data_IF_895327079253
#
_entry.id   IF_895327079253
#
_cell.length_a   1.000
_cell.length_b   1.000
_cell.length_c   1.000
_cell.angle_alpha   90.00
_cell.angle_beta   90.00
_cell.angle_gamma   90.00
#
_symmetry.space_group_name_H-M   'P 1'
#
loop_
_entity.id
_entity.type
_entity.pdbx_description
1 polymer ?
#
# COMPACT_ATOMS: atom_id res chain seq x y z
N UNK A 1 -1.92 8.82 9.70
CA UNK A 1 -1.91 7.68 10.01
C UNK A 1 -0.65 7.42 9.93
N UNK A 2 -0.10 6.88 11.12
CA UNK A 2 1.31 6.39 11.41
C UNK A 2 1.34 5.27 10.83
N UNK A 3 2.84 4.64 10.54
CA UNK A 3 3.28 3.77 9.89
C UNK A 3 3.19 2.29 10.77
N UNK A 4 3.00 2.52 11.86
CA UNK A 4 2.22 1.06 12.83
C UNK A 4 1.15 0.78 12.90
N UNK A 5 -0.05 1.53 12.46
CA UNK A 5 -1.30 1.95 12.50
C UNK A 5 -1.28 1.04 11.05
N UNK A 6 -0.93 1.27 10.15
CA UNK A 6 -1.24 0.25 9.02
C UNK A 6 -0.51 -0.96 9.10
N UNK A 7 0.84 -0.73 9.27
CA UNK A 7 1.46 -2.45 9.61
C UNK A 7 0.28 -3.03 10.60
N UNK A 8 -0.05 -2.64 11.47
CA UNK A 8 -1.09 -3.62 12.42
C UNK A 8 -2.29 -3.75 11.75
N UNK A 9 -2.88 -2.81 11.08
CA UNK A 9 -4.11 -2.92 10.10
C UNK A 9 -4.20 -4.19 8.84
N UNK A 10 -2.69 -3.78 8.46
CA UNK A 10 -2.55 -5.20 7.45
C UNK A 10 -2.04 -6.80 7.90
N UNK A 11 -1.62 -6.47 9.51
CA UNK A 11 -1.48 -7.83 10.05
C UNK A 11 -2.60 -8.69 10.25
N UNK A 12 -3.77 -7.55 10.87
CA UNK A 12 -4.79 -8.10 11.27
C UNK A 12 -5.75 -8.86 9.98
N UNK A 13 -5.60 -8.48 9.09
CA UNK A 13 -6.10 -9.67 7.76
C UNK A 13 -5.69 -10.87 7.64
N UNK A 14 -6.63 -11.85 7.78
CA UNK A 14 -6.63 -13.10 8.43
C UNK A 14 -5.76 -14.33 6.95
N UNK A 15 -4.81 -15.12 8.17
CA UNK A 15 -3.26 -15.27 7.71
C UNK A 15 -2.41 -14.35 6.36
N UNK A 16 -2.61 -13.39 6.82
CA UNK A 16 -1.40 -12.07 6.56
C UNK A 16 -0.03 -12.28 7.35
N UNK A 17 1.17 -12.64 6.99
CA UNK A 17 2.15 -12.11 7.14
C UNK A 17 2.84 -10.91 6.72
N UNK A 18 3.95 -10.92 7.38
CA UNK A 18 4.87 -9.75 6.73
C UNK A 18 6.30 -10.22 6.93
N UNK A 19 6.94 -9.62 5.96
CA UNK A 19 8.23 -10.01 5.40
C UNK A 19 9.25 -8.89 4.72
N UNK A 20 10.41 -9.22 4.32
CA UNK A 20 11.12 -7.96 3.89
C UNK A 20 11.90 -9.15 2.66
N UNK A 21 11.51 -9.71 1.51
CA UNK A 21 11.54 -10.38 0.27
C UNK A 21 13.05 -9.46 -0.58
N UNK A 22 13.15 -8.23 -0.86
CA UNK A 22 13.84 -7.20 -1.80
C UNK A 22 15.01 -6.80 -1.23
N UNK A 23 14.78 -6.50 0.05
CA UNK A 23 15.84 -5.52 0.64
C UNK A 23 15.50 -5.87 2.28
N UNK A 24 16.31 -4.21 3.17
CA UNK A 24 16.49 -4.51 4.56
C UNK A 24 15.08 -3.22 4.34
N UNK A 25 14.62 -2.79 3.37
CA UNK A 25 13.75 -1.75 4.08
C UNK A 25 12.24 -1.64 3.43
N UNK A 26 11.54 -2.45 2.41
CA UNK A 26 10.51 -2.68 2.03
C UNK A 26 9.62 -3.78 2.96
N UNK A 27 8.89 -3.22 3.32
CA UNK A 27 7.58 -4.08 4.25
C UNK A 27 6.95 -4.45 2.80
N UNK A 28 6.70 -6.06 2.71
CA UNK A 28 5.79 -6.57 1.92
C UNK A 28 4.62 -7.54 3.00
N UNK A 29 3.40 -7.29 2.28
CA UNK A 29 2.50 -8.04 3.47
C UNK A 29 1.43 -9.16 2.42
N UNK A 30 1.49 -10.36 2.71
CA UNK A 30 1.04 -11.25 1.85
C UNK A 30 0.27 -12.47 2.64
N UNK A 31 -0.64 -13.07 1.65
CA UNK A 31 -1.26 -14.27 2.08
C UNK A 31 -0.69 -15.24 1.32
N UNK A 32 -0.22 -16.54 2.11
CA UNK A 32 0.41 -17.36 1.53
C UNK A 32 1.53 -16.82 0.36
N UNK A 33 1.36 -17.35 -0.87
CA UNK A 33 2.12 -16.40 -1.76
C UNK A 33 2.14 -15.36 -2.56
N UNK A 34 1.03 -15.05 -2.02
CA UNK A 34 0.41 -13.71 -2.81
C UNK A 34 0.34 -12.39 -1.98
N UNK A 35 1.07 -11.53 -2.88
CA UNK A 35 1.31 -10.27 -2.23
C UNK A 35 -0.42 -9.32 -2.29
N UNK A 36 -0.44 -8.59 -0.87
CA UNK A 36 -1.71 -7.45 -1.39
C UNK A 36 -1.13 -5.80 -0.86
N UNK A 37 -0.01 -5.56 -0.34
CA UNK A 37 0.44 -4.83 0.61
C UNK A 37 2.03 -4.71 0.18
N UNK A 38 2.69 -3.41 0.16
CA UNK A 38 3.49 -2.96 0.21
C UNK A 38 3.78 -1.58 0.35
N UNK A 39 4.83 -1.38 1.17
CA UNK A 39 5.86 0.00 1.17
C UNK A 39 7.56 0.09 1.70
N UNK A 40 8.17 1.28 1.72
CA UNK A 40 9.45 1.61 2.08
C UNK A 40 8.92 1.93 3.17
N UNK A 41 9.86 1.87 4.13
CA UNK A 41 9.76 2.22 5.65
C UNK A 41 10.48 3.50 6.06
N UNK A 42 11.01 4.08 4.29
CA UNK A 42 11.77 5.26 4.71
C UNK A 42 11.18 5.98 3.81
N UNK A 43 9.61 6.04 3.42
CA UNK A 43 9.46 7.26 2.68
C UNK A 43 8.56 8.12 3.38
N UNK A 44 8.98 9.41 2.64
CA UNK A 44 8.23 10.37 3.61
C UNK A 44 7.70 11.12 2.24
N UNK A 45 6.21 11.85 2.21
CA UNK A 45 5.10 11.08 3.27
C UNK A 45 4.88 9.21 2.75
N UNK A 46 4.63 8.72 3.50
CA UNK A 46 4.23 7.29 3.81
C UNK A 46 3.64 6.89 2.12
N UNK A 47 4.45 5.94 1.45
CA UNK A 47 3.47 5.79 0.02
C UNK A 47 3.30 3.45 -0.09
N UNK A 48 2.17 3.18 0.30
CA UNK A 48 1.76 2.25 -0.13
C UNK A 48 1.37 1.23 -1.34
N UNK A 49 1.65 0.53 -1.93
CA UNK A 49 0.94 -0.24 -2.82
C UNK A 49 0.45 -1.14 -2.29
N UNK A 50 -0.97 -1.06 -2.89
CA UNK A 50 -1.96 -2.01 -2.41
C UNK A 50 -2.77 -2.35 -3.71
N UNK A 51 -3.17 -4.01 -3.99
CA UNK A 51 -3.78 -4.83 -4.70
C UNK A 51 -5.14 -4.14 -4.21
N UNK A 52 -5.63 -4.43 -6.16
CA UNK A 52 -7.00 -3.82 -6.19
C UNK A 52 -7.55 -4.28 -7.09
N UNK A 53 -8.92 -4.29 -7.70
CA UNK A 53 -9.79 -4.91 -8.82
C UNK A 53 -9.57 -3.66 -9.72
N UNK A 54 -9.35 -4.28 -10.96
CA UNK A 54 -8.84 -3.65 -12.15
C UNK A 54 -10.20 -2.13 -12.14
N UNK A 55 -11.30 -2.51 -12.05
CA UNK A 55 -12.59 -1.74 -12.20
C UNK A 55 -12.25 -0.33 -11.35
N UNK A 56 -12.16 -0.96 -9.80
CA UNK A 56 -11.97 -0.11 -8.34
C UNK A 56 -11.13 0.89 -8.62
N UNK A 57 -9.55 0.31 -9.20
CA UNK A 57 -8.58 1.00 -9.27
C UNK A 57 -8.22 2.56 -10.14
N UNK A 58 -9.19 2.08 -11.33
CA UNK A 58 -9.55 3.67 -11.86
C UNK A 58 -10.28 4.72 -11.01
N UNK A 59 -11.73 3.80 -10.51
CA UNK A 59 -12.27 5.02 -9.68
C UNK A 59 -11.71 5.36 -8.56
N UNK A 60 -11.03 4.96 -8.13
CA UNK A 60 -10.36 5.53 -7.43
C UNK A 60 -9.07 6.38 -7.43
N UNK A 61 -8.86 6.22 -8.59
CA UNK A 61 -8.08 7.10 -8.90
C UNK A 61 -8.05 8.44 -9.76
N UNK A 62 -9.70 8.05 -10.03
CA UNK A 62 -10.65 9.28 -10.53
C UNK A 62 -11.19 10.12 -9.21
N UNK A 63 -11.17 9.82 -8.13
CA UNK A 63 -11.87 10.15 -6.76
C UNK A 63 -11.22 10.48 -5.98
N UNK A 64 -9.58 10.50 -6.21
CA UNK A 64 -8.58 10.96 -4.68
C UNK A 64 -7.64 11.00 -5.69
N UNK A 65 -7.06 12.85 -5.35
CA UNK A 65 -5.39 12.71 -6.00
C UNK A 65 -4.65 11.67 -5.14
N UNK A 66 -5.03 11.91 -3.85
CA UNK A 66 -3.57 10.93 -3.28
C UNK A 66 -3.37 9.14 -3.84
N UNK A 67 -4.51 8.71 -4.75
CA UNK A 67 -4.48 7.63 -5.09
C UNK A 67 -3.87 7.64 -6.74
N UNK A 68 -2.17 7.23 -6.78
CA UNK A 68 -1.85 7.02 -7.78
C UNK A 68 -1.91 6.02 -8.47
N UNK A 69 -1.05 5.88 -10.17
CA UNK A 69 -1.08 4.30 -10.39
C UNK A 69 0.15 3.58 -9.74
N UNK A 70 0.35 2.28 -9.64
CA UNK A 70 0.83 1.50 -8.83
C UNK A 70 2.65 1.62 -9.27
N UNK A 71 3.39 2.29 -8.65
CA UNK A 71 4.95 2.26 -8.92
C UNK A 71 5.72 0.93 -8.38
N UNK A 72 6.58 0.74 -9.87
CA UNK A 72 6.67 -0.50 -9.62
C UNK A 72 5.79 -1.55 -10.29
N UNK A 73 4.68 -1.24 -10.29
CA UNK A 73 3.90 -2.56 -10.30
C UNK A 73 2.55 -2.15 -11.51
N UNK A 74 1.97 -3.41 -11.59
CA UNK A 74 0.77 -3.59 -12.89
C UNK A 74 0.15 -2.71 -12.36
N UNK A 75 -0.30 -1.25 -13.24
CA UNK A 75 -1.49 -0.33 -12.96
C UNK A 75 -2.76 -1.13 -13.53
N UNK A 76 -2.53 -1.53 -13.37
CA UNK A 76 -4.51 -2.44 -14.34
C UNK A 76 -4.77 -2.64 -12.58
N UNK A 77 -3.68 -3.61 -11.87
CA UNK A 77 -4.18 -4.26 -10.50
C UNK A 77 -3.78 -3.31 -9.39
N UNK A 78 -2.77 -2.46 -9.56
CA UNK A 78 -2.76 -1.53 -7.89
C UNK A 78 -2.38 -0.38 -8.13
N UNK A 79 -2.72 0.21 -6.78
CA UNK A 79 -2.52 1.35 -6.62
C UNK A 79 -1.28 1.55 -5.53
N UNK A 80 -1.17 2.82 -6.15
CA UNK A 80 0.09 3.75 -4.59
C UNK A 80 -0.44 4.42 -3.89
N UNK A 81 -1.17 4.78 -3.07
CA UNK A 81 -1.75 5.41 -1.97
C UNK A 81 -0.93 6.32 -0.97
N UNK A 82 -0.50 7.63 -1.13
CA UNK A 82 0.20 8.48 -0.79
C UNK A 82 -0.69 8.80 1.15
N UNK A 83 0.07 8.76 1.83
CA UNK A 83 -0.36 8.63 2.95
C UNK A 83 0.07 10.23 3.39
N UNK A 84 -0.87 11.56 3.20
CA UNK A 84 0.02 12.65 3.92
C UNK A 84 -1.04 12.85 5.02
N UNK A 85 -0.16 13.55 5.81
CA UNK A 85 -1.00 14.50 6.58
C UNK A 85 -1.90 14.92 6.33
N UNK A 86 -3.17 15.00 6.07
CA UNK A 86 -4.16 15.96 6.12
C UNK A 86 -4.08 16.56 7.55
N UNK A 87 -3.87 17.75 7.60
CA UNK A 87 -3.54 18.81 9.01
C UNK A 87 -4.80 19.38 8.75
N UNK A 88 -5.88 18.73 9.22
CA UNK A 88 -7.05 19.41 9.15
C UNK A 88 -6.45 20.93 9.66
N UNK A 89 -7.31 22.31 9.49
CA UNK A 89 -7.43 23.63 9.89
C UNK A 89 -8.72 23.87 10.35
#
# INVERSE_FOLDING_TARGET
MYIEELREYLLNKPGAIECMPFDETTLVYKVGNKIFALYGIDNIPLRCNLKCLPERSIELREQYESILPGWHMDKKHWNTVVFTEEIDY
#
